data_IF_986206883882
#
_entry.id   IF_986206883882
#
_cell.length_a   1.000
_cell.length_b   1.000
_cell.length_c   1.000
_cell.angle_alpha   90.00
_cell.angle_beta   90.00
_cell.angle_gamma   90.00
#
_symmetry.space_group_name_H-M   'P 1'
#
loop_
_entity.id
_entity.type
_entity.pdbx_description
1 polymer ?
#
# COMPACT_ATOMS: atom_id res chain seq x y z
N UNK A 1 28.74 -12.25 34.96
CA UNK A 1 27.31 -12.47 35.40
C UNK A 1 26.07 -11.66 35.20
N UNK A 2 25.09 -11.72 34.25
CA UNK A 2 23.97 -10.60 34.25
C UNK A 2 23.00 -11.57 33.84
N UNK A 3 21.75 -11.53 34.47
CA UNK A 3 20.23 -12.30 34.81
C UNK A 3 20.03 -11.89 33.46
N UNK A 4 19.86 -13.57 32.39
CA UNK A 4 19.54 -13.50 31.22
C UNK A 4 18.11 -13.17 30.68
N UNK A 5 17.14 -12.67 31.94
CA UNK A 5 15.83 -12.46 31.65
C UNK A 5 15.16 -11.04 31.75
N UNK A 6 14.87 -10.47 30.46
CA UNK A 6 14.12 -9.34 30.31
C UNK A 6 12.99 -9.21 30.38
N UNK A 7 12.01 -10.18 31.22
CA UNK A 7 10.55 -10.17 30.62
C UNK A 7 9.89 -11.37 30.56
N UNK A 8 8.35 -11.83 30.59
CA UNK A 8 7.54 -13.09 31.14
C UNK A 8 8.11 -14.26 29.73
N UNK A 9 8.86 -15.22 29.64
CA UNK A 9 9.39 -16.20 29.00
C UNK A 9 7.68 -16.61 28.30
N UNK A 10 7.34 -17.11 26.99
CA UNK A 10 6.17 -17.40 26.41
C UNK A 10 6.24 -19.06 26.52
N UNK A 11 5.38 -19.54 26.02
CA UNK A 11 5.71 -21.05 25.42
C UNK A 11 5.97 -20.37 23.99
N UNK A 12 6.40 -21.87 23.40
CA UNK A 12 6.69 -21.56 21.59
C UNK A 12 5.80 -21.57 20.93
N UNK A 13 4.54 -21.83 21.00
CA UNK A 13 3.45 -21.46 20.57
C UNK A 13 3.05 -19.94 20.27
N UNK A 14 3.57 -19.20 21.08
CA UNK A 14 2.80 -18.13 21.22
C UNK A 14 4.37 -17.24 21.13
N UNK A 15 5.45 -17.78 20.55
CA UNK A 15 6.98 -16.99 19.72
C UNK A 15 8.04 -17.12 20.95
N UNK A 16 7.83 -17.70 21.81
CA UNK A 16 8.85 -17.97 22.95
C UNK A 16 10.03 -19.02 22.31
N UNK A 17 10.97 -18.54 22.84
CA UNK A 17 12.37 -19.34 22.48
C UNK A 17 13.69 -18.77 22.96
N UNK A 18 14.98 -19.19 22.10
CA UNK A 18 16.29 -19.03 22.71
C UNK A 18 16.52 -17.89 22.92
N UNK A 19 15.84 -16.64 21.61
CA UNK A 19 15.96 -15.79 21.47
C UNK A 19 15.81 -14.79 22.78
N UNK A 20 14.97 -15.44 23.50
CA UNK A 20 14.56 -14.42 24.97
C UNK A 20 15.47 -14.54 25.56
N UNK A 21 17.04 -15.50 26.33
CA UNK A 21 17.99 -15.59 26.50
C UNK A 21 18.95 -15.07 25.80
N UNK A 22 19.27 -14.92 24.69
CA UNK A 22 20.46 -14.28 24.18
C UNK A 22 19.88 -13.60 22.58
N UNK A 23 19.34 -12.53 23.31
CA UNK A 23 18.62 -11.54 22.01
C UNK A 23 19.57 -11.39 20.71
N UNK A 24 20.91 -11.10 20.87
CA UNK A 24 22.55 -11.05 19.96
C UNK A 24 22.67 -12.60 19.80
N UNK A 25 22.26 -13.82 19.62
CA UNK A 25 22.18 -15.07 19.06
C UNK A 25 22.28 -14.79 17.85
N UNK A 26 23.64 -15.34 17.03
CA UNK A 26 23.23 -15.69 15.59
C UNK A 26 21.74 -16.57 15.31
N UNK A 27 21.08 -16.26 14.60
CA UNK A 27 19.33 -16.73 13.86
C UNK A 27 19.80 -17.70 12.77
N UNK A 28 20.37 -18.58 12.68
CA UNK A 28 19.89 -19.56 11.56
C UNK A 28 19.00 -19.88 10.60
N UNK A 29 17.66 -19.73 11.32
CA UNK A 29 16.65 -19.79 10.95
C UNK A 29 15.83 -19.37 9.47
N UNK A 30 17.00 -17.84 9.20
CA UNK A 30 17.14 -17.34 7.83
C UNK A 30 17.84 -18.28 7.23
N UNK A 31 18.43 -19.23 7.66
CA UNK A 31 18.56 -20.17 6.27
C UNK A 31 18.17 -20.86 5.36
N UNK A 32 16.57 -21.57 6.15
CA UNK A 32 15.66 -22.61 5.74
C UNK A 32 14.58 -21.73 6.00
N UNK A 33 14.24 -20.53 5.61
CA UNK A 33 12.74 -19.58 5.52
C UNK A 33 12.01 -20.79 3.93
N UNK A 34 10.75 -20.19 4.11
CA UNK A 34 9.33 -21.59 3.05
C UNK A 34 9.97 -22.63 3.33
N UNK A 35 10.10 -23.66 4.14
CA UNK A 35 10.73 -24.53 4.13
C UNK A 35 9.65 -25.82 3.72
N UNK A 36 9.99 -26.61 2.46
CA UNK A 36 9.33 -27.58 1.51
C UNK A 36 7.84 -28.17 2.71
N UNK A 37 8.36 -28.30 3.57
CA UNK A 37 6.86 -29.08 4.16
C UNK A 37 6.14 -28.56 4.79
N UNK A 38 6.38 -26.64 4.65
CA UNK A 38 4.96 -25.82 5.06
C UNK A 38 4.41 -25.60 3.48
N UNK A 39 5.07 -25.66 2.43
CA UNK A 39 4.31 -25.63 1.33
C UNK A 39 3.09 -26.88 0.84
N UNK A 40 2.01 -25.87 0.43
CA UNK A 40 0.84 -26.77 0.56
C UNK A 40 1.02 -27.81 -0.97
N UNK A 41 1.71 -26.96 -2.09
CA UNK A 41 1.54 -27.57 -3.41
C UNK A 41 2.51 -28.46 -3.98
N UNK A 42 3.67 -29.02 -2.54
CA UNK A 42 4.22 -30.37 -3.39
C UNK A 42 5.53 -29.86 -4.19
N UNK A 43 6.01 -31.24 -3.75
CA UNK A 43 7.61 -30.92 -4.86
C UNK A 43 7.21 -31.38 -6.35
N UNK A 44 5.85 -31.34 -6.77
CA UNK A 44 6.04 -31.69 -8.23
C UNK A 44 5.14 -30.37 -8.74
N UNK A 45 4.97 -29.19 -8.53
CA UNK A 45 4.32 -28.45 -8.81
C UNK A 45 5.43 -27.73 -9.63
N UNK A 46 4.47 -27.20 -10.69
CA UNK A 46 5.71 -26.33 -11.39
C UNK A 46 4.14 -24.72 -12.13
N UNK A 47 4.81 -23.70 -11.24
CA UNK A 47 4.34 -22.80 -11.04
C UNK A 47 4.18 -22.04 -12.84
N UNK A 48 5.35 -22.34 -13.74
CA UNK A 48 6.05 -21.64 -14.91
C UNK A 48 5.14 -22.52 -15.75
N UNK A 49 4.65 -23.60 -15.57
CA UNK A 49 3.86 -24.37 -16.52
C UNK A 49 2.51 -24.39 -16.31
N UNK A 50 1.99 -24.02 -15.03
CA UNK A 50 0.27 -23.88 -14.75
C UNK A 50 -0.32 -22.69 -15.15
N UNK A 51 0.90 -21.34 -15.25
CA UNK A 51 0.49 -19.87 -15.66
C UNK A 51 0.57 -19.89 -17.18
N UNK A 52 1.31 -20.25 -17.88
CA UNK A 52 1.53 -20.59 -19.37
C UNK A 52 0.06 -21.37 -19.86
N UNK A 53 -0.99 -21.54 -19.12
CA UNK A 53 -1.79 -22.20 -19.47
C UNK A 53 -3.40 -21.46 -19.08
N UNK A 54 -3.32 -20.16 -18.70
CA UNK A 54 -4.28 -19.40 -18.31
C UNK A 54 -4.56 -18.46 -19.15
N UNK A 55 -5.73 -18.40 -19.60
CA UNK A 55 -6.80 -17.56 -20.32
C UNK A 55 -6.40 -15.84 -19.77
N UNK A 56 -5.61 -15.24 -20.11
CA UNK A 56 -5.08 -13.65 -19.65
C UNK A 56 -6.36 -13.21 -20.22
N UNK A 57 -6.97 -13.15 -21.48
CA UNK A 57 -8.03 -12.41 -21.87
C UNK A 57 -9.36 -12.75 -20.67
N UNK A 58 -9.46 -13.85 -20.26
CA UNK A 58 -10.44 -14.47 -19.42
C UNK A 58 -9.92 -13.52 -18.15
N UNK A 59 -8.94 -14.07 -17.90
CA UNK A 59 -8.75 -13.15 -16.43
C UNK A 59 -8.71 -11.52 -16.66
N UNK A 60 -8.89 -11.18 -17.05
CA UNK A 60 -8.73 -9.65 -17.77
C UNK A 60 -10.33 -9.12 -17.20
N UNK A 61 -11.04 -9.80 -18.26
CA UNK A 61 -12.38 -9.70 -18.19
C UNK A 61 -13.15 -10.44 -16.57
N UNK A 62 -12.47 -10.80 -16.26
CA UNK A 62 -13.08 -11.41 -14.64
C UNK A 62 -12.76 -10.15 -13.90
N UNK A 63 -11.65 -9.61 -13.62
CA UNK A 63 -10.87 -8.90 -12.85
C UNK A 63 -11.75 -7.18 -13.15
N UNK A 64 -11.77 -6.98 -14.40
CA UNK A 64 -12.63 -5.81 -14.87
C UNK A 64 -14.52 -5.85 -14.40
N UNK A 65 -15.09 -7.32 -14.14
CA UNK A 65 -16.33 -7.33 -13.49
C UNK A 65 -15.96 -7.10 -12.28
N UNK A 66 -15.02 -7.09 -11.58
CA UNK A 66 -14.51 -6.93 -10.40
C UNK A 66 -14.63 -5.82 -9.60
N UNK A 67 -13.66 -4.89 -10.73
CA UNK A 67 -13.60 -3.35 -10.50
C UNK A 67 -14.75 -2.54 -10.18
N UNK A 68 -15.84 -2.94 -11.23
CA UNK A 68 -17.36 -2.47 -11.16
C UNK A 68 -18.03 -2.66 -10.44
N UNK A 69 -17.95 -4.04 -9.74
CA UNK A 69 -18.48 -5.04 -8.97
C UNK A 69 -18.58 -4.32 -7.26
N UNK A 70 -19.47 -2.98 -7.26
CA UNK A 70 -19.31 -2.74 -5.86
C UNK A 70 -19.92 -3.79 -4.73
N UNK A 71 -19.23 -3.89 -3.81
CA UNK A 71 -19.71 -5.07 -2.26
C UNK A 71 -19.94 -4.25 -1.27
N UNK A 72 -20.73 -4.59 -0.51
CA UNK A 72 -21.69 -3.37 0.50
C UNK A 72 -20.77 -3.60 1.74
N UNK A 73 -19.55 -4.56 1.82
CA UNK A 73 -19.00 -4.21 3.08
C UNK A 73 -17.72 -3.21 2.70
N UNK A 74 -17.25 -3.03 1.55
CA UNK A 74 -16.65 -1.71 1.31
C UNK A 74 -16.81 -1.16 -0.43
N UNK A 75 -17.73 -0.14 0.04
CA UNK A 75 -18.42 0.10 -1.81
C UNK A 75 -17.43 0.84 -2.64
N UNK A 76 -17.46 0.54 -3.53
CA UNK A 76 -16.27 1.50 -4.86
C UNK A 76 -16.61 2.81 -4.95
N UNK A 77 -15.54 3.35 -4.70
CA UNK A 77 -15.51 4.77 -4.88
C UNK A 77 -15.66 5.56 -6.14
N UNK A 78 -16.67 6.22 -6.68
CA UNK A 78 -16.83 6.31 -8.22
C UNK A 78 -17.62 5.02 -8.99
N UNK A 79 -18.33 4.26 -8.26
CA UNK A 79 -18.45 2.99 -8.66
C UNK A 79 -17.36 1.86 -9.32
N UNK A 80 -16.10 2.12 -9.08
CA UNK A 80 -14.88 1.74 -9.43
C UNK A 80 -13.95 1.25 -8.73
N UNK A 81 -13.35 0.12 -8.52
CA UNK A 81 -12.03 0.03 -7.28
C UNK A 81 -10.70 -0.15 -8.02
N UNK A 82 -10.52 0.08 -9.51
CA UNK A 82 -9.33 0.41 -10.21
C UNK A 82 -8.10 1.35 -9.75
N UNK A 83 -8.98 2.41 -9.24
CA UNK A 83 -7.72 3.26 -8.28
C UNK A 83 -7.02 2.60 -6.73
N UNK A 84 -8.03 2.14 -6.62
CA UNK A 84 -7.63 1.06 -5.28
C UNK A 84 -7.03 0.20 -5.56
N UNK A 85 -7.17 -0.69 -6.51
CA UNK A 85 -5.71 -1.84 -7.01
C UNK A 85 -4.69 -1.32 -7.83
N UNK A 86 -4.65 -0.26 -8.31
CA UNK A 86 -3.55 0.87 -8.59
C UNK A 86 -2.31 1.08 -7.20
N UNK A 87 -3.50 1.48 -6.25
CA UNK A 87 -2.40 1.69 -5.20
C UNK A 87 -2.15 0.69 -4.53
N UNK A 88 -2.91 -0.60 -4.52
CA UNK A 88 -2.44 -1.64 -3.85
C UNK A 88 -1.40 -2.48 -4.66
N UNK A 89 -1.36 -2.82 -5.73
CA UNK A 89 -0.07 -3.00 -6.93
C UNK A 89 1.13 -2.15 -6.31
N UNK A 90 1.12 -0.72 -6.79
CA UNK A 90 2.24 -0.16 -6.13
C UNK A 90 2.80 -0.46 -4.99
N UNK A 91 1.58 -0.34 -4.39
CA UNK A 91 2.43 -0.76 -2.60
C UNK A 91 3.34 -2.12 -2.76
N UNK A 92 2.72 -3.36 -3.21
CA UNK A 92 3.02 -4.35 -3.14
C UNK A 92 4.50 -4.03 -3.72
N UNK A 93 4.95 -3.53 -4.99
CA UNK A 93 6.08 -2.97 -5.50
C UNK A 93 7.18 -2.35 -5.03
N UNK A 94 6.40 -1.25 -3.99
CA UNK A 94 7.10 -0.15 -3.79
C UNK A 94 7.94 -0.50 -2.21
N UNK A 95 7.98 -1.46 -1.59
CA UNK A 95 8.89 -2.37 -0.93
C UNK A 95 10.28 -2.68 -0.97
N UNK A 96 10.34 -2.49 -2.73
CA UNK A 96 11.96 -2.89 -2.97
C UNK A 96 12.84 -1.74 -2.68
N UNK A 97 14.12 -2.56 -2.43
CA UNK A 97 15.77 -1.80 -2.18
C UNK A 97 16.62 -2.05 -3.10
N UNK A 98 17.33 -1.46 -4.23
CA UNK A 98 18.49 -1.67 -4.41
C UNK A 98 19.51 -1.93 -3.39
N UNK A 99 19.86 -1.94 -2.55
CA UNK A 99 21.08 -2.17 -1.44
C UNK A 99 20.98 -3.36 -1.28
N UNK A 100 19.86 -4.00 -0.86
CA UNK A 100 20.47 -5.13 -1.19
C UNK A 100 18.94 -6.50 -1.98
N UNK A 101 18.62 -6.00 -2.30
CA UNK A 101 17.26 -6.68 -3.35
C UNK A 101 16.05 -7.01 -2.86
N UNK A 102 16.04 -6.76 -1.58
CA UNK A 102 14.70 -7.50 -1.00
C UNK A 102 13.72 -6.39 -1.00
N UNK A 103 11.87 -6.80 -0.79
CA UNK A 103 11.14 -6.13 -0.94
C UNK A 103 10.51 -6.49 -2.64
N UNK A 104 9.33 -5.66 -2.65
CA UNK A 104 9.08 -5.96 -4.12
C UNK A 104 7.94 -6.83 -3.96
N UNK A 105 6.96 -7.13 -5.23
CA UNK A 105 5.96 -8.25 -5.07
C UNK A 105 6.44 -9.08 -5.64
N UNK A 106 7.35 -9.55 -5.81
CA UNK A 106 7.68 -10.81 -6.18
C UNK A 106 7.42 -12.54 -5.78
N UNK A 107 7.00 -11.90 -4.37
CA UNK A 107 6.47 -13.03 -3.22
C UNK A 107 5.04 -12.84 -2.67
N UNK A 108 4.34 -12.07 -3.29
CA UNK A 108 3.43 -11.56 -2.78
C UNK A 108 3.13 -11.36 -1.19
N UNK A 109 4.42 -10.85 -0.73
CA UNK A 109 4.60 -10.80 0.54
C UNK A 109 3.40 -9.68 1.13
N UNK A 110 2.74 -8.31 0.67
CA UNK A 110 1.98 -8.01 1.25
C UNK A 110 0.84 -8.39 1.69
N UNK A 111 0.27 -9.71 1.65
CA UNK A 111 -0.68 -10.44 2.34
C UNK A 111 -0.04 -11.21 3.45
N UNK A 112 1.24 -11.13 3.76
CA UNK A 112 1.49 -11.46 5.49
C UNK A 112 2.22 -10.33 6.01
N UNK A 113 2.30 -10.92 7.40
CA UNK A 113 3.32 -9.78 8.14
C UNK A 113 4.67 -9.62 7.64
N UNK A 114 5.01 -8.29 7.97
CA UNK A 114 4.26 -7.17 8.83
C UNK A 114 3.68 -6.41 7.66
N UNK A 115 3.78 -6.48 6.43
CA UNK A 115 3.61 -5.58 5.58
C UNK A 115 1.64 -5.78 4.96
N UNK A 116 1.54 -6.78 5.93
CA UNK A 116 -0.21 -6.75 5.70
C UNK A 116 -0.80 -6.12 6.71
N UNK A 117 -0.20 -5.51 7.60
CA UNK A 117 -0.51 -4.55 8.45
C UNK A 117 0.19 -3.31 9.03
N UNK A 118 0.99 -2.89 7.94
CA UNK A 118 1.48 -1.30 7.91
C UNK A 118 1.02 -0.21 7.99
N UNK A 119 0.90 0.35 9.01
CA UNK A 119 0.29 1.72 8.09
C UNK A 119 -0.36 2.16 7.18
N UNK A 120 0.56 2.25 6.41
CA UNK A 120 0.61 2.78 4.72
C UNK A 120 -0.13 1.95 3.65
N UNK A 121 -0.35 0.86 4.82
CA UNK A 121 -1.03 -0.20 3.95
C UNK A 121 -2.49 -0.56 4.07
N UNK A 122 -3.03 0.24 4.98
CA UNK A 122 -4.08 0.48 5.41
C UNK A 122 -5.15 0.46 4.27
N UNK A 123 -6.23 -0.80 4.50
CA UNK A 123 -7.23 -0.75 3.48
C UNK A 123 -7.15 -1.50 2.46
N UNK A 124 -5.10 -1.98 2.37
CA UNK A 124 -5.29 -2.90 1.35
C UNK A 124 -5.62 -4.12 1.14
N UNK A 125 -5.87 -4.44 2.96
CA UNK A 125 -6.52 -5.77 3.41
C UNK A 125 -8.26 -5.99 2.29
N UNK A 126 -9.01 -4.90 1.87
CA UNK A 126 -10.33 -5.29 1.50
C UNK A 126 -9.93 -5.36 0.56
N UNK A 127 -8.78 -4.29 -0.43
CA UNK A 127 -8.34 -4.51 -1.79
C UNK A 127 -8.14 -5.90 -2.22
N UNK A 128 -7.01 -6.48 -1.27
CA UNK A 128 -6.78 -7.88 -1.80
C UNK A 128 -7.66 -8.99 -1.30
N UNK A 129 -9.08 -8.70 -0.46
CA UNK A 129 -10.16 -9.93 -0.49
C UNK A 129 -10.93 -9.54 -1.69
N UNK A 130 -11.74 -8.02 -2.76
CA UNK A 130 -11.85 -8.14 -3.40
C UNK A 130 -11.74 -9.03 -4.39
N UNK A 131 -10.38 -9.24 -4.86
CA UNK A 131 -10.28 -10.08 -5.67
C UNK A 131 -9.71 -11.89 -5.17
N UNK A 132 -10.43 -11.92 -4.08
CA UNK A 132 -10.06 -13.32 -3.99
C UNK A 132 -11.18 -14.10 -4.82
N UNK A 133 -12.53 -13.56 -5.33
CA UNK A 133 -13.35 -14.90 -6.47
C UNK A 133 -12.49 -14.91 -7.56
N UNK A 134 -11.52 -14.23 -8.09
CA UNK A 134 -10.71 -13.87 -9.34
C UNK A 134 -9.60 -15.25 -8.92
N UNK A 135 -8.86 -15.31 -7.59
CA UNK A 135 -8.05 -15.87 -6.91
C UNK A 135 -8.65 -17.16 -7.15
N UNK A 136 -9.84 -17.58 -6.70
CA UNK A 136 -10.62 -18.86 -6.25
C UNK A 136 -10.77 -19.67 -7.79
N UNK A 137 -11.16 -18.80 -8.59
CA UNK A 137 -11.45 -19.01 -10.44
C UNK A 137 -10.38 -19.85 -11.18
N UNK A 138 -8.97 -19.01 -10.69
CA UNK A 138 -8.24 -19.41 -10.82
C UNK A 138 -7.37 -20.76 -10.79
N UNK A 139 -6.79 -20.68 -9.08
CA UNK A 139 -6.59 -21.51 -8.09
C UNK A 139 -4.81 -21.56 -8.78
N UNK A 140 -4.29 -22.68 -8.79
CA UNK A 140 -2.66 -22.82 -8.98
C UNK A 140 -2.65 -22.10 -10.00
N UNK A 141 -3.40 -22.24 -11.34
CA UNK A 141 -2.81 -21.36 -12.60
C UNK A 141 -2.04 -20.12 -11.98
N UNK A 142 -2.90 -19.10 -11.28
CA UNK A 142 -2.70 -18.00 -10.79
C UNK A 142 -2.10 -17.76 -9.46
N UNK A 143 -1.02 -17.11 -9.00
CA UNK A 143 -0.48 -16.93 -7.91
C UNK A 143 -1.10 -15.48 -7.23
N UNK A 144 -0.95 -15.11 -6.25
CA UNK A 144 -1.78 -13.85 -5.35
C UNK A 144 -0.26 -12.78 -5.73
N UNK A 145 0.70 -13.53 -6.10
CA UNK A 145 1.77 -12.28 -6.22
C UNK A 145 1.57 -11.80 -7.57
N UNK A 146 1.56 -12.95 -8.70
CA UNK A 146 1.09 -12.41 -10.15
C UNK A 146 -0.38 -11.46 -10.16
N UNK A 147 -1.61 -12.24 -9.13
CA UNK A 147 -2.88 -11.35 -9.30
C UNK A 147 -2.68 -9.75 -8.90
N UNK A 148 -2.03 -9.62 -7.72
CA UNK A 148 -2.44 -7.99 -7.05
C UNK A 148 -1.47 -7.05 -7.98
N UNK A 149 -0.56 -7.66 -8.81
CA UNK A 149 0.13 -6.77 -9.97
C UNK A 149 -0.79 -6.54 -10.89
N UNK A 150 -1.10 -7.97 -11.35
CA UNK A 150 -1.60 -7.63 -12.59
C UNK A 150 -3.18 -7.00 -12.20
N UNK A 151 -3.60 -6.86 -11.48
CA UNK A 151 -4.79 -5.95 -11.33
C UNK A 151 -4.80 -4.62 -11.16
N UNK A 152 -3.87 -4.00 -10.87
CA UNK A 152 -3.20 -3.15 -10.49
C UNK A 152 -3.36 -2.39 -12.54
N UNK A 153 -2.45 -3.42 -13.12
CA UNK A 153 -1.78 -3.56 -14.73
C UNK A 153 -3.34 -3.05 -15.21
N UNK A 154 -4.62 -4.20 -15.47
CA UNK A 154 -5.99 -3.85 -15.53
C UNK A 154 -6.84 -2.98 -15.51
N UNK A 155 -6.10 -2.64 -14.05
CA UNK A 155 -7.11 -0.96 -13.75
C UNK A 155 -6.85 0.16 -14.88
N UNK A 156 -5.20 0.11 -14.71
CA UNK A 156 -5.16 1.47 -15.40
C UNK A 156 -5.55 1.09 -17.55
N UNK A 157 -5.55 -0.26 -17.60
CA UNK A 157 -6.23 -0.12 -19.10
C UNK A 157 -7.75 0.13 -18.95
N UNK A 158 -8.54 -0.48 -18.09
CA UNK A 158 -9.68 -0.05 -18.10
C UNK A 158 -10.47 0.91 -18.37
N UNK A 159 -9.41 2.11 -16.82
CA UNK A 159 -9.41 3.34 -17.25
C UNK A 159 -8.93 4.67 -18.06
N UNK A 160 -8.38 4.05 -19.51
CA UNK A 160 -8.24 4.34 -20.47
C UNK A 160 -6.03 4.35 -20.71
N UNK A 161 -5.51 3.97 -20.07
CA UNK A 161 -4.15 3.89 -19.91
C UNK A 161 -3.32 2.65 -20.32
N UNK A 162 -3.31 2.89 -21.46
CA UNK A 162 -2.68 1.43 -22.09
C UNK A 162 -1.17 1.18 -21.40
N UNK A 163 -0.86 0.28 -21.09
CA UNK A 163 0.14 -0.15 -20.26
C UNK A 163 1.43 -0.46 -21.35
N UNK A 164 2.39 -1.07 -20.97
CA UNK A 164 3.44 -1.65 -21.17
C UNK A 164 3.32 -2.74 -22.18
N UNK A 165 3.43 -3.56 -20.78
CA UNK A 165 2.97 -4.78 -21.20
C UNK A 165 3.01 -5.74 -19.86
N UNK A 166 3.15 -6.69 -19.45
CA UNK A 166 3.04 -7.27 -18.43
C UNK A 166 3.15 -8.96 -18.43
N UNK A 167 4.64 -9.49 -17.43
CA UNK A 167 4.75 -10.85 -17.31
C UNK A 167 4.23 -11.52 -15.93
N UNK A 168 3.72 -12.48 -16.02
CA UNK A 168 3.66 -13.55 -15.70
C UNK A 168 4.35 -14.45 -14.69
N UNK A 169 5.24 -15.14 -13.41
CA UNK A 169 5.99 -15.95 -13.28
C UNK A 169 6.21 -16.07 -11.57
N UNK A 170 5.45 -15.01 -10.76
CA UNK A 170 5.53 -14.88 -9.06
C UNK A 170 5.49 -15.65 -8.72
N UNK A 171 6.09 -16.44 -8.23
CA UNK A 171 5.69 -17.94 -7.32
C UNK A 171 5.14 -17.37 -5.93
N UNK A 172 3.74 -17.78 -5.34
CA UNK A 172 3.48 -17.28 -3.97
C UNK A 172 4.73 -18.03 -3.01
N UNK A 173 4.42 -17.64 -2.00
CA UNK A 173 4.87 -18.37 -0.85
C UNK A 173 4.42 -18.27 0.43
N UNK A 174 5.06 -19.11 1.39
CA UNK A 174 3.71 -19.81 2.51
C UNK A 174 4.21 -18.89 4.12
N UNK A 175 5.05 -18.50 3.92
CA UNK A 175 5.11 -17.65 5.14
C UNK A 175 6.24 -16.62 4.81
N UNK A 176 5.76 -15.47 5.77
CA UNK A 176 6.88 -14.11 5.36
C UNK A 176 8.07 -14.47 5.27
N UNK A 177 8.89 -13.37 4.49
CA UNK A 177 10.55 -13.57 4.33
C UNK A 177 10.90 -12.34 5.73
N UNK A 178 11.86 -12.90 6.12
CA UNK A 178 12.31 -12.32 7.46
C UNK A 178 13.35 -11.23 6.82
N UNK A 179 12.98 -9.73 6.89
CA UNK A 179 13.37 -8.76 6.24
C UNK A 179 13.96 -7.34 7.29
N UNK A 180 15.00 -6.73 7.47
CA UNK A 180 15.19 -5.90 8.34
C UNK A 180 14.39 -4.42 7.37
N UNK A 181 13.47 -3.71 8.17
CA UNK A 181 13.04 -2.76 7.83
C UNK A 181 13.34 -1.30 8.48
N UNK A 182 14.08 -1.30 9.87
CA UNK A 182 14.22 -0.66 10.23
C UNK A 182 14.64 -1.19 11.72
N UNK A 183 14.99 -0.24 12.92
CA UNK A 183 14.99 -0.57 14.48
C UNK A 183 13.98 -0.30 15.35
N UNK A 184 13.30 0.80 14.75
CA UNK A 184 12.07 1.52 15.39
C UNK A 184 11.37 0.44 15.98
N UNK A 185 10.63 0.74 17.03
CA UNK A 185 9.71 -0.31 17.67
C UNK A 185 8.54 -0.02 17.62
N UNK A 186 8.11 1.62 17.21
CA UNK A 186 7.05 1.90 16.87
C UNK A 186 6.18 2.43 14.92
N UNK A 187 5.15 2.03 15.11
CA UNK A 187 4.76 2.70 14.02
C UNK A 187 4.84 3.97 13.61
N UNK A 188 5.30 4.29 12.23
CA UNK A 188 5.60 5.80 11.94
C UNK A 188 7.26 6.45 12.97
N UNK A 189 7.62 5.64 13.36
CA UNK A 189 8.75 6.20 14.29
C UNK A 189 10.15 6.74 13.38
N UNK A 190 10.53 6.98 13.91
CA UNK A 190 11.90 7.30 12.62
C UNK A 190 13.12 7.46 13.60
N UNK A 191 14.10 6.84 13.38
CA UNK A 191 15.72 6.71 14.30
C UNK A 191 16.34 6.20 12.98
N UNK A 192 16.40 6.62 12.14
CA UNK A 192 17.19 6.18 10.62
C UNK A 192 17.44 6.91 9.80
N UNK A 193 17.80 8.35 10.80
CA UNK A 193 18.80 9.52 10.07
C UNK A 193 19.87 9.45 10.44
N UNK A 194 20.87 10.35 10.07
CA UNK A 194 22.07 10.85 10.87
C UNK A 194 23.00 12.11 9.84
N UNK A 195 23.83 12.44 10.04
CA UNK A 195 24.63 13.76 9.37
C UNK A 195 23.26 14.71 9.07
N UNK A 196 23.29 15.57 7.99
CA UNK A 196 22.58 16.10 7.34
C UNK A 196 20.76 15.68 7.71
N UNK A 197 20.68 14.40 6.41
CA UNK A 197 19.29 13.60 6.24
C UNK A 197 20.06 12.53 5.47
N UNK A 198 21.38 11.78 5.98
CA UNK A 198 21.72 10.56 5.79
C UNK A 198 20.85 9.16 5.81
N UNK A 199 19.82 9.12 5.48
CA UNK A 199 19.00 8.46 5.77
C UNK A 199 19.82 6.25 5.62
N UNK A 200 19.62 5.60 7.01
CA UNK A 200 20.13 4.73 7.08
C UNK A 200 20.44 3.49 6.16
N UNK A 201 21.50 3.00 5.73
CA UNK A 201 20.91 1.61 5.02
C UNK A 201 20.92 0.59 5.77
N UNK A 202 19.90 -0.27 4.67
CA UNK A 202 19.81 -0.60 3.46
C UNK A 202 18.38 0.16 3.54
N UNK A 203 17.65 0.63 4.11
CA UNK A 203 16.63 1.35 4.43
C UNK A 203 16.28 2.16 2.87
N UNK A 204 15.21 2.05 2.53
CA UNK A 204 14.37 3.40 1.46
C UNK A 204 13.30 3.84 1.65
N UNK A 205 12.80 3.90 3.02
CA UNK A 205 11.55 4.49 3.79
C UNK A 205 11.78 5.68 4.78
N UNK A 206 10.82 6.72 4.51
CA UNK A 206 11.60 7.77 5.82
C UNK A 206 10.80 7.20 7.49
N UNK A 207 9.93 6.72 7.38
CA UNK A 207 9.81 5.97 8.63
C UNK A 207 9.24 4.79 8.97
N UNK A 208 8.92 3.83 9.92
CA UNK A 208 8.62 2.80 10.09
C UNK A 208 7.58 2.36 9.18
N UNK A 209 6.90 1.50 8.40
CA UNK A 209 5.53 1.34 7.74
C UNK A 209 5.11 1.82 7.04
N UNK A 210 5.85 3.21 6.39
CA UNK A 210 5.52 3.38 4.90
C UNK A 210 6.23 2.85 4.25
N UNK A 211 5.63 3.09 2.71
CA UNK A 211 6.71 2.96 1.50
C UNK A 211 7.35 3.94 0.89
N UNK A 212 7.69 5.32 0.97
CA UNK A 212 8.45 5.59 0.62
C UNK A 212 8.45 6.88 1.79
N UNK A 213 7.60 8.04 1.44
CA UNK A 213 7.85 9.20 1.83
C UNK A 213 6.41 9.23 2.81
N UNK A 214 6.85 10.39 3.92
CA UNK A 214 5.45 10.72 4.34
C UNK A 214 4.43 12.19 3.64
N UNK A 215 3.28 11.69 3.64
CA UNK A 215 2.27 12.56 2.70
C UNK A 215 1.75 13.78 2.87
N UNK A 216 2.44 14.72 4.15
CA UNK A 216 2.21 15.63 4.96
C UNK A 216 3.53 16.08 4.86
N UNK A 217 4.69 15.55 4.55
CA UNK A 217 5.76 15.88 4.50
C UNK A 217 6.94 15.61 5.81
N UNK A 218 8.12 16.30 5.41
CA UNK A 218 9.02 15.18 6.67
C UNK A 218 8.21 15.22 7.81
N UNK A 219 8.70 14.11 8.50
CA UNK A 219 7.68 14.41 9.88
C UNK A 219 6.86 15.30 9.88
N UNK A 220 6.15 15.33 9.45
CA UNK A 220 4.73 16.10 8.96
C UNK A 220 4.49 17.09 8.93
N UNK A 221 5.75 18.22 8.56
CA UNK A 221 5.42 19.31 8.26
C UNK A 221 5.65 19.38 6.77
N UNK A 222 4.66 20.16 6.48
CA UNK A 222 4.06 20.12 4.94
C UNK A 222 4.75 21.55 4.33
N UNK A 223 6.22 21.38 4.41
CA UNK A 223 6.87 21.87 3.37
C UNK A 223 7.39 21.08 2.27
N UNK A 224 6.59 21.19 1.08
CA UNK A 224 7.25 20.49 -0.50
C UNK A 224 8.09 20.55 -0.30
N UNK A 225 9.16 21.45 -0.70
CA UNK A 225 10.81 21.31 -1.19
C UNK A 225 11.51 20.69 0.03
N UNK A 226 11.07 20.54 0.79
CA UNK A 226 11.40 19.59 2.06
C UNK A 226 11.39 18.17 1.93
N UNK A 227 9.86 17.79 1.27
CA UNK A 227 9.35 16.55 0.98
C UNK A 227 10.04 15.88 -0.22
N UNK A 228 10.20 17.08 -1.64
CA UNK A 228 11.22 16.58 -2.81
C UNK A 228 12.44 16.08 -2.43
N UNK A 229 13.08 16.30 -1.37
CA UNK A 229 14.62 15.42 -0.90
C UNK A 229 14.30 14.39 -0.74
N UNK A 230 13.22 14.37 0.12
CA UNK A 230 12.66 12.87 0.60
C UNK A 230 12.11 12.09 -0.21
N UNK A 231 11.64 12.40 -1.33
CA UNK A 231 10.82 12.17 -2.46
C UNK A 231 12.38 11.08 -3.27
N UNK A 232 13.04 12.16 -3.58
CA UNK A 232 14.21 11.77 -4.17
C UNK A 232 15.17 10.55 -3.89
N UNK A 233 15.53 10.62 -2.74
CA UNK A 233 16.56 10.40 -2.10
C UNK A 233 15.89 8.37 -1.91
N UNK A 234 14.59 8.60 -1.57
CA UNK A 234 13.38 6.85 -1.11
C UNK A 234 13.67 6.16 -3.02
N UNK A 235 13.21 7.09 -3.62
CA UNK A 235 12.70 6.46 -5.50
C UNK A 235 13.98 6.24 -5.52
N UNK A 236 14.91 7.13 -5.74
CA UNK A 236 16.62 6.27 -5.84
C UNK A 236 17.05 5.16 -5.14
N UNK A 237 16.46 5.11 -4.17
CA UNK A 237 16.97 4.04 -3.37
C UNK A 237 16.48 2.62 -3.50
N UNK A 238 15.11 3.17 -4.40
CA UNK A 238 14.04 1.99 -5.19
C UNK A 238 13.95 2.13 -6.81
N UNK A 239 15.36 2.23 -6.97
CA UNK A 239 15.68 2.40 -8.85
C UNK A 239 14.86 3.27 -9.77
N UNK A 240 14.20 4.63 -9.24
CA UNK A 240 13.64 5.31 -10.15
C UNK A 240 14.57 6.71 -9.96
N UNK A 241 14.97 6.68 -10.98
CA UNK A 241 15.52 8.46 -11.44
C UNK A 241 14.50 9.46 -11.10
N UNK A 242 14.81 11.15 -11.65
CA UNK A 242 14.05 11.73 -11.20
C UNK A 242 12.60 11.98 -12.66
N UNK A 243 13.08 11.45 -13.59
CA UNK A 243 11.59 11.35 -14.52
C UNK A 243 10.55 10.12 -14.02
N UNK A 244 11.81 9.01 -13.90
CA UNK A 244 10.59 8.17 -12.74
C UNK A 244 9.76 8.17 -12.38
N UNK A 245 10.42 9.21 -11.39
CA UNK A 245 9.56 9.23 -9.96
C UNK A 245 8.18 10.34 -10.40
N UNK A 246 8.57 11.31 -10.92
CA UNK A 246 7.72 12.44 -11.47
C UNK A 246 6.50 11.58 -12.41
N UNK A 247 6.98 10.38 -13.00
CA UNK A 247 5.87 9.70 -14.25
C UNK A 247 5.16 8.93 -13.42
N UNK A 248 5.39 8.50 -12.40
CA UNK A 248 4.76 7.34 -11.51
C UNK A 248 4.17 8.17 -10.18
N UNK A 249 4.50 9.64 -9.73
CA UNK A 249 3.75 10.24 -9.13
C UNK A 249 2.20 10.64 -9.61
N UNK A 250 2.62 11.28 -10.52
CA UNK A 250 1.56 12.41 -11.65
C UNK A 250 0.49 11.17 -12.06
N UNK A 251 1.15 9.50 -12.46
CA UNK A 251 0.47 8.95 -13.40
C UNK A 251 -0.28 7.95 -12.73
N UNK A 252 0.25 7.70 -10.93
CA UNK A 252 -0.75 6.94 -9.94
C UNK A 252 -2.02 8.24 -9.47
N UNK A 253 -1.05 9.46 -9.05
CA UNK A 253 -2.38 10.35 -8.83
C UNK A 253 -3.46 10.97 -9.91
N UNK A 254 -3.25 10.84 -10.82
CA UNK A 254 -4.57 10.74 -11.83
C UNK A 254 -5.90 9.99 -11.86
N UNK A 255 -5.26 9.07 -10.76
CA UNK A 255 -6.51 8.08 -10.30
C UNK A 255 -6.73 8.41 -8.76
N UNK A 256 -8.43 8.59 -8.62
CA UNK A 256 -8.77 7.77 -7.68
C UNK A 256 -8.92 8.94 -6.56
N UNK A 257 -8.76 8.55 -5.31
CA UNK A 257 -8.52 9.89 -3.94
C UNK A 257 -8.05 9.24 -2.85
N UNK A 258 -7.57 9.93 -1.85
CA UNK A 258 -7.37 9.74 -0.25
C UNK A 258 -8.65 9.74 0.92
N UNK A 259 -8.21 9.34 1.73
CA UNK A 259 -9.67 8.70 2.96
C UNK A 259 -9.09 9.23 3.94
N UNK A 260 -9.99 10.05 4.55
CA UNK A 260 -9.97 10.79 5.88
C UNK A 260 -11.07 11.43 6.24
N UNK A 261 -12.13 10.81 5.97
CA UNK A 261 -13.84 11.21 6.24
C UNK A 261 -14.13 11.88 7.74
N UNK A 262 -13.09 11.02 8.69
CA UNK A 262 -13.28 11.55 10.14
C UNK A 262 -12.21 10.87 10.89
N UNK A 263 -12.59 11.57 12.49
CA UNK A 263 -11.20 11.30 13.34
C UNK A 263 -10.27 9.83 13.37
N UNK A 264 -8.96 10.28 13.42
CA UNK A 264 -8.39 8.83 13.14
C UNK A 264 -8.34 7.77 14.09
N UNK A 265 -8.95 7.92 15.33
CA UNK A 265 -8.91 7.18 16.78
C UNK A 265 -10.03 6.66 16.49
N UNK A 266 -10.62 6.44 15.44
CA UNK A 266 -12.14 5.86 15.49
C UNK A 266 -11.33 4.59 14.61
N UNK A 267 -10.40 4.41 14.17
CA UNK A 267 -10.10 2.74 13.32
C UNK A 267 -9.61 2.01 14.48
N UNK A 268 -10.26 0.99 14.18
CA UNK A 268 -9.24 -0.30 15.25
C UNK A 268 -8.10 -0.85 14.45
N UNK A 269 -7.69 -1.77 15.73
CA UNK A 269 -6.38 -2.12 15.03
C UNK A 269 -5.95 -2.65 13.98
N UNK A 270 -4.86 -2.72 13.53
CA UNK A 270 -4.22 -3.38 12.24
C UNK A 270 -4.64 -5.22 12.27
N UNK A 271 -4.62 -5.76 10.78
CA UNK A 271 -4.99 -7.52 10.76
C UNK A 271 -4.38 -7.97 11.36
N UNK A 272 -3.05 -7.76 11.54
CA UNK A 272 -2.22 -8.76 12.25
C UNK A 272 -2.63 -8.53 14.10
N UNK A 273 -3.48 -7.65 14.73
CA UNK A 273 -3.56 -7.14 15.75
C UNK A 273 -5.33 -7.49 16.13
N UNK A 274 -5.75 -7.62 15.27
CA UNK A 274 -7.60 -7.11 14.47
C UNK A 274 -7.52 -9.29 15.16
N UNK A 275 -9.57 -8.76 15.98
CA UNK A 275 -9.85 -9.58 16.62
C UNK A 275 -10.15 -10.74 15.40
N UNK A 276 -10.63 -12.15 16.00
CA UNK A 276 -10.66 -13.72 14.90
C UNK A 276 -11.84 -13.24 14.23
N UNK A 277 -12.88 -12.74 14.99
CA UNK A 277 -14.01 -12.03 13.84
C UNK A 277 -14.44 -11.49 12.71
N UNK A 278 -12.88 -10.53 12.40
CA UNK A 278 -12.37 -9.97 11.62
C UNK A 278 -11.79 -10.39 10.04
N UNK A 279 -11.94 -12.12 10.39
CA UNK A 279 -11.69 -12.82 9.43
C UNK A 279 -10.20 -12.60 8.94
N UNK A 280 -9.64 -12.41 8.83
CA UNK A 280 -7.93 -11.14 8.64
C UNK A 280 -8.14 -9.95 8.02
N UNK A 281 -9.25 -9.23 8.23
CA UNK A 281 -9.18 -7.99 7.95
C UNK A 281 -8.81 -6.96 9.56
N UNK A 282 -8.72 -5.60 8.94
CA UNK A 282 -8.40 -5.06 10.02
C UNK A 282 -8.87 -3.43 9.85
N UNK A 283 -8.04 -2.35 10.91
CA UNK A 283 -8.94 -0.87 10.31
C UNK A 283 -10.50 -1.00 10.36
N UNK A 284 -10.86 -1.75 11.30
CA UNK A 284 -12.46 -1.48 11.50
C UNK A 284 -12.45 -0.27 12.00
N UNK A 285 -13.27 0.66 11.25
CA UNK A 285 -13.61 2.36 11.91
C UNK A 285 -14.96 1.86 12.56
N UNK A 286 -15.43 2.76 13.54
CA UNK A 286 -16.38 3.10 14.15
C UNK A 286 -17.12 4.40 13.94
N UNK A 287 -16.53 4.95 13.00
CA UNK A 287 -17.28 6.38 12.43
C UNK A 287 -18.02 6.57 11.22
N UNK A 288 -19.22 6.84 11.42
CA UNK A 288 -20.52 6.43 10.82
C UNK A 288 -20.27 5.09 10.40
N UNK A 289 -20.60 4.77 9.09
CA UNK A 289 -20.51 3.31 8.32
C UNK A 289 -19.08 2.76 8.23
N UNK A 290 -18.19 3.21 8.53
CA UNK A 290 -16.57 2.84 8.42
C UNK A 290 -16.46 2.66 7.15
N UNK A 291 -17.17 2.34 5.95
CA UNK A 291 -16.62 2.29 4.54
C UNK A 291 -17.56 3.31 3.75
N UNK A 292 -16.98 3.36 2.56
CA UNK A 292 -17.27 4.11 1.73
C UNK A 292 -17.60 5.72 1.80
N UNK A 293 -18.18 6.19 2.12
CA UNK A 293 -18.30 7.69 1.73
C UNK A 293 -18.14 8.00 3.42
N UNK A 294 -17.56 6.97 4.49
CA UNK A 294 -16.71 7.38 5.55
C UNK A 294 -15.95 6.85 5.96
N UNK A 295 -15.16 6.35 4.88
CA UNK A 295 -13.95 6.12 4.86
C UNK A 295 -12.94 6.54 5.67
N UNK A 296 -11.68 5.57 6.14
CA UNK A 296 -10.60 6.84 6.84
C UNK A 296 -9.53 5.58 6.22
N UNK A 297 -8.35 6.03 6.02
CA UNK A 297 -7.13 5.16 5.20
C UNK A 297 -5.75 5.74 5.82
N UNK A 298 -5.84 6.59 5.34
CA UNK A 298 -4.44 7.69 5.42
C UNK A 298 -4.75 8.54 6.17
N UNK A 299 -6.02 9.23 6.70
CA UNK A 299 -6.38 10.48 6.91
C UNK A 299 -6.55 11.90 6.37
N UNK A 300 -6.23 11.41 5.20
CA UNK A 300 -6.01 12.63 4.41
C UNK A 300 -7.35 12.84 3.19
N UNK A 301 -8.01 13.45 3.05
CA UNK A 301 -8.90 13.71 2.49
C UNK A 301 -9.00 14.31 1.18
N UNK A 302 -8.11 14.20 0.34
CA UNK A 302 -7.75 14.37 -0.96
C UNK A 302 -8.52 13.67 -2.36
N UNK A 303 -8.74 14.30 -3.35
CA UNK A 303 -9.09 13.91 -4.52
C UNK A 303 -8.67 15.07 -5.53
N UNK A 304 -7.44 14.22 -6.46
CA UNK A 304 -6.57 15.13 -7.06
C UNK A 304 -6.92 15.94 -8.70
N UNK A 305 -8.12 14.98 -9.06
CA UNK A 305 -8.95 15.28 -10.50
C UNK A 305 -10.11 15.20 -10.83
N UNK A 306 -10.84 15.84 -11.29
CA UNK A 306 -11.95 15.66 -11.55
C UNK A 306 -12.31 14.39 -12.35
N UNK A 307 -11.85 13.61 -12.90
CA UNK A 307 -11.95 12.20 -13.65
C UNK A 307 -11.36 11.04 -13.31
N UNK A 308 -11.66 11.01 -11.77
CA UNK A 308 -10.74 9.84 -11.04
C UNK A 308 -10.55 8.44 -11.11
N UNK A 309 -11.10 8.11 -12.43
CA UNK A 309 -11.96 6.93 -12.74
C UNK A 309 -11.07 6.84 -14.48
N UNK A 310 -10.30 7.59 -14.65
CA UNK A 310 -10.13 8.01 -16.33
C UNK A 310 -8.88 8.63 -16.33
N UNK A 311 -7.84 8.09 -17.66
CA UNK A 311 -6.52 8.70 -17.57
C UNK A 311 -6.80 10.01 -18.64
N UNK A 312 -6.50 11.26 -18.15
CA UNK A 312 -6.07 12.47 -18.63
C UNK A 312 -4.67 12.93 -17.95
N UNK A 313 -4.83 14.40 -18.88
CA UNK A 313 -3.58 15.01 -18.07
C UNK A 313 -4.39 16.27 -17.04
N UNK A 314 -5.66 15.86 -16.21
CA UNK A 314 -6.42 16.68 -15.29
C UNK A 314 -4.99 17.26 -13.89
N UNK A 315 -4.28 15.88 -13.34
CA UNK A 315 -3.44 16.22 -12.54
C UNK A 315 -2.61 17.17 -12.34
N UNK A 316 -1.50 17.41 -13.40
CA UNK A 316 -1.13 18.98 -14.22
C UNK A 316 -1.70 19.72 -14.20
N UNK A 317 -2.71 19.75 -14.76
CA UNK A 317 -3.34 20.52 -15.45
C UNK A 317 -4.23 21.74 -14.11
N UNK A 318 -4.28 20.82 -13.10
CA UNK A 318 -5.01 21.06 -11.91
C UNK A 318 -3.85 21.71 -10.82
N UNK A 319 -2.82 20.80 -10.72
CA UNK A 319 -1.60 21.31 -9.83
C UNK A 319 -1.14 22.52 -10.85
N UNK A 320 -0.62 22.82 -11.75
CA UNK A 320 -1.01 24.25 -12.70
C UNK A 320 -1.29 25.31 -12.42
N UNK A 321 -2.60 25.13 -12.37
CA UNK A 321 -3.62 25.67 -12.88
C UNK A 321 -4.15 26.57 -11.42
N UNK A 322 -3.79 25.80 -10.77
CA UNK A 322 -4.69 26.97 -9.21
C UNK A 322 -3.04 27.25 -8.26
N UNK A 323 -2.93 27.98 -7.19
CA UNK A 323 -2.27 28.25 -6.24
C UNK A 323 -2.80 27.64 -4.72
N UNK A 324 -1.90 27.57 -4.01
CA UNK A 324 -2.31 25.93 -2.66
C UNK A 324 -2.15 26.93 -1.48
N UNK A 325 -2.99 26.78 -0.70
CA UNK A 325 -2.73 27.23 0.77
C UNK A 325 -2.91 25.66 1.53
N UNK A 326 -2.51 25.73 2.57
CA UNK A 326 -2.72 25.22 3.38
C UNK A 326 -4.00 24.72 4.48
N UNK A 327 -4.38 23.33 4.20
CA UNK A 327 -5.52 23.41 5.10
C UNK A 327 -5.64 22.17 5.99
N UNK A 328 -6.39 21.23 6.67
CA UNK A 328 -6.27 20.34 7.33
C UNK A 328 -7.83 19.10 6.83
N UNK A 329 -7.87 18.31 6.73
CA UNK A 329 -8.21 17.20 5.87
C UNK A 329 -9.60 17.18 7.37
N UNK A 330 -11.01 16.53 7.79
CA UNK A 330 -11.71 16.20 8.82
C UNK A 330 -11.02 15.17 9.40
N UNK A 331 -10.16 14.60 9.75
CA UNK A 331 -9.51 13.69 10.32
C UNK A 331 -8.14 14.88 11.22
N UNK A 332 -7.48 15.77 10.70
CA UNK A 332 -7.03 16.55 11.09
C UNK A 332 -5.54 16.88 10.48
N UNK A 333 -5.59 16.17 9.57
CA UNK A 333 -4.13 15.83 8.40
C UNK A 333 -3.76 17.02 7.73
N UNK A 334 -2.27 17.26 7.01
CA UNK A 334 -2.43 18.26 6.04
C UNK A 334 -2.63 17.93 5.60
N UNK A 335 -2.72 19.04 4.21
CA UNK A 335 -3.32 19.16 2.17
C UNK A 335 -3.37 19.95 2.46
N UNK A 336 -3.39 20.83 0.50
CA UNK A 336 -3.34 21.57 0.69
C UNK A 336 -4.92 21.74 -0.45
N UNK A 337 -5.39 22.79 -0.72
CA UNK A 337 -6.88 23.25 -1.38
C UNK A 337 -5.95 24.45 -2.51
N UNK A 338 -6.77 24.66 -3.09
CA UNK A 338 -6.97 25.77 -4.13
C UNK A 338 -7.24 26.89 -3.43
N UNK A 339 -6.67 27.95 -3.52
CA UNK A 339 -6.92 29.31 -2.62
C UNK A 339 -7.91 30.58 -3.23
N UNK A 340 -8.33 31.01 -2.58
CA UNK A 340 -9.44 31.85 -3.08
C UNK A 340 -11.05 31.22 -3.45
N UNK A 341 -11.04 29.91 -3.17
CA UNK A 341 -12.65 29.64 -3.20
C UNK A 341 -12.32 29.17 -5.12
N UNK A 342 -10.73 29.00 -5.60
CA UNK A 342 -10.87 28.70 -6.96
C UNK A 342 -11.32 27.47 -7.38
N UNK A 343 -12.00 26.78 -8.13
CA UNK A 343 -12.54 25.52 -8.64
C UNK A 343 -13.36 25.24 -7.30
N UNK A 344 -14.14 25.60 -6.93
CA UNK A 344 -14.89 25.27 -5.97
C UNK A 344 -16.27 24.60 -6.73
N UNK A 345 -16.70 23.16 -6.43
CA UNK A 345 -17.72 22.31 -6.94
C UNK A 345 -17.43 21.20 -8.45
N UNK A 346 -16.39 21.31 -8.41
CA UNK A 346 -15.63 20.96 -9.97
C UNK A 346 -14.75 19.63 -9.70
N UNK A 347 -14.60 19.35 -8.41
CA UNK A 347 -14.38 17.91 -8.34
C UNK A 347 -15.54 17.26 -7.95
N UNK A 348 -15.69 15.88 -8.39
CA UNK A 348 -17.00 15.07 -7.83
C UNK A 348 -16.38 14.17 -6.80
N UNK A 349 -18.22 14.06 -6.00
CA UNK A 349 -17.58 13.36 -4.53
C UNK A 349 -17.78 11.51 -5.13
N UNK A 350 -17.11 10.88 -4.13
CA UNK A 350 -17.15 9.39 -5.21
C UNK A 350 -19.10 8.87 -4.40
N UNK A 351 -19.71 9.23 -3.75
CA UNK A 351 -20.61 9.08 -3.95
C UNK A 351 -21.85 9.69 -4.20
N UNK A 352 -21.69 10.30 -5.16
CA UNK A 352 -22.68 11.66 -5.59
C UNK A 352 -23.34 12.98 -4.72
N UNK A 353 -22.37 12.82 -3.78
CA UNK A 353 -22.78 14.05 -2.88
C UNK A 353 -22.15 15.33 -3.53
N UNK A 354 -22.33 16.40 -3.06
CA UNK A 354 -22.16 17.70 -3.72
C UNK A 354 -20.63 18.01 -4.15
N UNK A 355 -20.40 18.60 -5.22
CA UNK A 355 -19.00 18.72 -5.82
C UNK A 355 -18.06 19.74 -4.97
N UNK A 356 -16.97 19.11 -4.99
CA UNK A 356 -15.57 19.55 -4.03
C UNK A 356 -14.34 20.73 -4.72
N UNK A 357 -13.46 21.31 -3.67
CA UNK A 357 -12.61 21.76 -4.47
C UNK A 357 -11.65 21.46 -4.93
N UNK A 358 -10.64 21.55 -5.92
CA UNK A 358 -9.46 20.99 -5.84
C UNK A 358 -8.50 20.67 -4.75
N UNK A 359 -7.41 19.93 -4.68
CA UNK A 359 -6.70 19.40 -3.24
C UNK A 359 -6.14 18.55 -3.73
N UNK A 360 -4.61 19.03 -3.23
CA UNK A 360 -3.37 18.19 -3.06
C UNK A 360 -2.47 17.94 -1.65
N UNK A 361 -1.73 16.87 -2.15
CA UNK A 361 -0.98 16.77 -0.91
C UNK A 361 0.12 17.62 -1.30
N UNK A 362 1.23 17.36 -0.14
CA UNK A 362 2.51 18.51 -0.04
C UNK A 362 3.44 17.64 -0.50
N UNK A 363 3.29 16.27 -0.95
CA UNK A 363 4.50 15.45 -1.99
C UNK A 363 4.10 15.96 -3.05
#
# INVERSE_FOLDING_TARGET
HGCPVVGHMKYPVEGGGNQDWWPNRLNLKVLHQNPAVADPMGAAFDYAAEVATIDVDALTRDIEEVMTTSQPWWPADYGHYGPLFIRMAWHAAGTYRIHDGRGGAGGGMQRFAPLNSWPDNASLDKARRLLWPVKKKYGKKLSWADLIVFAGNCALESMGFKTFGFGFGRVDQWEPDEVYWGKEATWLGDERYSGKRDLENPLAAVQMGLIYVNPEGPNGNPDPMAAAVDIRETFRRMAMNDVETAALIVGGHTFGKAHGAGPADLVGPEPEAAPLEQMGLGWKSSYGTGTGKDAITTGIEVVWTNTPTKWDNSFLEILYGYEWELTKSPAGAWQYTAKDGAGAGTIPDPFGGPGRSPTMLAT
#
